data_IF_220342912373
#
_entry.id   IF_220342912373
#
_cell.length_a   1.000
_cell.length_b   1.000
_cell.length_c   1.000
_cell.angle_alpha   90.00
_cell.angle_beta   90.00
_cell.angle_gamma   90.00
#
_symmetry.space_group_name_H-M   'P 1'
#
loop_
_entity.id
_entity.type
_entity.pdbx_description
1 polymer ?
#
# COMPACT_ATOMS: atom_id res chain seq x y z
N UNK A 1 24.36 0.20 4.12
CA UNK A 1 22.99 -0.97 3.63
C UNK A 1 22.09 -0.74 2.97
N UNK A 2 22.27 -0.57 1.39
CA UNK A 2 22.30 -0.07 0.34
C UNK A 2 20.87 -0.45 -0.32
N UNK A 3 19.67 0.52 -0.31
CA UNK A 3 18.58 0.89 -1.26
C UNK A 3 18.70 2.39 -1.96
N UNK A 4 19.59 1.88 -2.74
CA UNK A 4 19.91 3.39 -3.62
C UNK A 4 18.88 3.27 -5.08
N UNK A 5 18.18 4.41 -5.03
CA UNK A 5 17.31 5.06 -6.57
C UNK A 5 16.44 4.33 -7.48
N UNK A 6 14.84 4.58 -7.05
CA UNK A 6 14.10 4.64 -8.81
C UNK A 6 12.88 5.36 -7.78
N UNK A 7 12.58 5.88 -8.84
CA UNK A 7 11.51 7.51 -9.48
C UNK A 7 10.53 6.50 -9.09
N UNK A 8 9.88 5.51 -8.10
CA UNK A 8 8.72 4.73 -8.16
C UNK A 8 8.24 5.62 -6.75
N UNK A 9 6.88 5.57 -7.17
CA UNK A 9 6.23 6.56 -5.42
C UNK A 9 6.03 4.89 -5.11
N UNK A 10 6.56 5.31 -3.05
CA UNK A 10 6.70 5.26 -2.38
C UNK A 10 5.46 4.60 -1.31
N UNK A 11 4.78 3.73 -1.94
CA UNK A 11 3.07 3.01 -1.57
C UNK A 11 3.03 3.17 0.01
N UNK A 12 1.85 3.19 0.37
CA UNK A 12 1.67 2.99 2.04
C UNK A 12 0.34 1.95 2.25
N UNK A 13 0.47 0.98 3.25
CA UNK A 13 -0.32 -0.22 3.21
C UNK A 13 -0.85 0.55 4.51
N UNK A 14 -2.37 0.93 5.13
CA UNK A 14 -3.16 1.48 5.98
C UNK A 14 -3.65 -0.27 6.56
N UNK A 15 -3.05 -0.36 7.36
CA UNK A 15 -3.37 -1.71 8.08
C UNK A 15 -3.92 -1.90 9.68
N UNK A 16 -4.17 -2.92 10.39
CA UNK A 16 -4.37 -2.44 11.80
C UNK A 16 -3.84 -4.10 11.97
N UNK A 17 -3.31 -4.24 13.42
CA UNK A 17 -3.01 -5.57 14.49
C UNK A 17 -4.14 -6.40 14.06
N UNK A 18 -3.92 -7.87 14.21
CA UNK A 18 -4.43 -8.49 13.58
C UNK A 18 -5.60 -8.88 12.50
N UNK A 19 -5.38 -8.33 11.41
CA UNK A 19 -6.31 -8.43 10.41
C UNK A 19 -5.53 -9.14 8.97
N UNK A 20 -6.43 -9.99 8.80
CA UNK A 20 -6.51 -10.94 8.27
C UNK A 20 -6.31 -11.18 6.38
N UNK A 21 -7.08 -9.84 6.31
CA UNK A 21 -7.04 -9.20 4.78
C UNK A 21 -5.95 -8.13 4.98
N UNK A 22 -5.81 -7.56 5.72
CA UNK A 22 -4.06 -6.68 5.66
C UNK A 22 -2.72 -7.72 5.56
N UNK A 23 -2.16 -9.21 5.96
CA UNK A 23 -1.55 -10.07 5.63
C UNK A 23 -1.42 -10.47 4.59
N UNK A 24 -2.85 -10.86 3.29
CA UNK A 24 -2.72 -11.50 2.54
C UNK A 24 -2.43 -9.85 1.61
N UNK A 25 -2.74 -8.90 1.51
CA UNK A 25 -2.66 -8.03 0.73
C UNK A 25 -0.94 -7.26 0.77
N UNK A 26 -0.51 -7.00 2.06
CA UNK A 26 0.41 -7.14 2.12
C UNK A 26 1.99 -8.06 1.17
N UNK A 27 1.55 -9.14 1.68
CA UNK A 27 1.87 -10.77 0.69
C UNK A 27 1.72 -10.78 -0.71
N UNK A 28 0.65 -10.07 -1.14
CA UNK A 28 0.65 -9.91 -2.48
C UNK A 28 1.21 -9.04 -3.15
N UNK A 29 1.59 -7.91 -2.31
CA UNK A 29 2.40 -6.74 -2.48
C UNK A 29 3.77 -7.24 -2.88
N UNK A 30 4.43 -8.27 -1.76
CA UNK A 30 5.80 -8.77 -1.84
C UNK A 30 6.07 -9.29 -3.01
N UNK A 31 4.96 -10.13 -3.08
CA UNK A 31 5.06 -11.01 -4.60
C UNK A 31 5.54 -10.02 -5.61
N UNK A 32 4.56 -8.86 -5.62
CA UNK A 32 4.72 -8.23 -7.10
C UNK A 32 5.92 -7.58 -7.14
N UNK A 33 6.39 -7.15 -5.65
CA UNK A 33 7.75 -6.05 -5.85
C UNK A 33 9.18 -6.93 -6.65
N UNK A 34 8.60 -8.64 -6.76
CA UNK A 34 9.77 -9.48 -7.89
C UNK A 34 9.34 -9.65 -9.19
N UNK A 35 8.69 -8.52 -9.67
CA UNK A 35 7.72 -8.41 -10.80
C UNK A 35 7.78 -6.86 -11.55
N UNK A 36 7.47 -6.06 -10.26
CA UNK A 36 7.79 -4.54 -10.34
C UNK A 36 8.45 -4.16 -9.21
N UNK A 37 9.21 -3.23 -10.02
CA UNK A 37 10.21 -2.07 -8.82
C UNK A 37 9.15 -0.93 -8.25
N UNK A 38 8.67 -1.75 -7.09
CA UNK A 38 8.22 -0.71 -6.42
C UNK A 38 8.72 -0.62 -4.71
N UNK A 39 8.41 0.50 -3.75
CA UNK A 39 8.85 0.21 -2.60
C UNK A 39 7.18 0.58 -1.72
N UNK A 40 7.24 -0.22 -0.59
CA UNK A 40 5.73 -0.03 0.26
C UNK A 40 6.26 -0.27 1.77
N UNK A 41 5.12 0.79 2.41
CA UNK A 41 5.31 0.69 4.20
C UNK A 41 3.76 0.27 4.31
N UNK A 42 4.26 -0.53 5.64
CA UNK A 42 2.56 -0.48 6.60
C UNK A 42 2.39 0.53 7.54
N UNK A 43 1.64 1.07 7.55
CA UNK A 43 1.15 2.04 8.67
C UNK A 43 0.22 1.28 9.16
N UNK A 44 -0.22 1.00 10.56
CA UNK A 44 -0.73 1.02 11.56
C UNK A 44 -2.12 2.16 12.14
N UNK A 45 -2.94 2.00 11.87
CA UNK A 45 -3.73 3.02 11.46
C UNK A 45 -4.59 3.47 13.06
N UNK A 46 -4.31 2.14 13.94
CA UNK A 46 -4.78 2.22 15.24
C UNK A 46 -3.61 3.16 16.35
N UNK A 47 -2.39 3.84 15.98
CA UNK A 47 -1.92 4.79 16.22
C UNK A 47 -2.08 6.16 16.06
N UNK A 48 -3.19 6.45 14.92
CA UNK A 48 -3.40 7.62 14.92
C UNK A 48 -5.01 7.69 14.60
N UNK A 49 -5.95 8.39 15.67
CA UNK A 49 -6.92 8.39 15.60
C UNK A 49 -7.99 8.91 14.16
N UNK A 50 -7.13 9.96 13.71
CA UNK A 50 -7.28 10.40 12.19
C UNK A 50 -7.45 9.45 11.11
N UNK A 51 -6.56 8.37 11.12
CA UNK A 51 -6.52 7.59 10.14
C UNK A 51 -7.87 6.25 10.55
N UNK A 52 -7.64 5.80 12.21
CA UNK A 52 -9.47 5.38 12.25
C UNK A 52 -10.41 6.04 11.59
N UNK A 53 -10.46 7.01 11.95
CA UNK A 53 -11.70 7.56 11.79
C UNK A 53 -12.09 7.79 9.87
N UNK A 54 -10.82 7.60 9.56
CA UNK A 54 -11.00 7.79 7.67
C UNK A 54 -10.71 6.53 7.21
N UNK A 55 -10.77 5.27 7.53
CA UNK A 55 -10.23 3.99 7.42
C UNK A 55 -10.89 2.62 7.81
N UNK A 56 -11.52 2.61 9.13
CA UNK A 56 -11.44 2.05 10.18
C UNK A 56 -12.11 0.45 9.38
N UNK A 57 -13.40 0.76 8.69
CA UNK A 57 -13.89 -0.10 8.00
C UNK A 57 -13.65 -0.36 6.70
N UNK A 58 -12.14 0.32 5.97
CA UNK A 58 -11.92 0.27 4.53
C UNK A 58 -10.71 -0.65 4.40
N UNK A 59 -10.30 -0.65 6.00
CA UNK A 59 -8.49 -0.99 5.73
C UNK A 59 -8.77 -2.95 5.59
N UNK A 60 -7.61 -3.48 4.54
CA UNK A 60 -6.49 -3.25 4.29
C UNK A 60 -6.96 -1.75 3.57
N UNK A 61 -5.98 -0.66 3.27
CA UNK A 61 -5.92 0.75 2.09
C UNK A 61 -4.57 0.63 1.60
N UNK A 62 -4.42 0.93 0.23
CA UNK A 62 -3.27 1.29 -0.59
C UNK A 62 -3.64 2.33 -0.95
N UNK A 63 -2.46 3.25 -0.44
CA UNK A 63 -2.34 4.94 -0.88
C UNK A 63 -1.24 4.59 -1.33
N UNK A 64 -1.02 6.45 -2.34
CA UNK A 64 0.14 7.04 -2.58
C UNK A 64 -0.10 8.15 -1.58
N UNK A 65 1.16 8.21 -0.90
CA UNK A 65 1.59 9.30 0.50
C UNK A 65 1.65 10.55 -0.62
N UNK A 66 2.56 10.19 -1.98
CA UNK A 66 2.50 11.33 -2.70
C UNK A 66 1.52 11.84 -3.43
N UNK A 67 0.34 11.75 -4.00
CA UNK A 67 -0.61 12.40 -3.93
C UNK A 67 -1.95 12.16 -3.08
N UNK A 68 -1.68 11.70 -1.68
CA UNK A 68 -3.03 11.07 -1.24
C UNK A 68 -4.33 10.25 -2.36
N UNK A 69 -3.97 9.47 -3.12
CA UNK A 69 -4.62 8.82 -4.19
C UNK A 69 -4.78 6.98 -3.43
N UNK A 70 -5.94 7.13 -3.24
CA UNK A 70 -6.07 5.71 -3.01
C UNK A 70 -6.22 4.43 -4.18
N UNK A 71 -5.38 3.70 -4.01
CA UNK A 71 -5.28 2.89 -5.14
C UNK A 71 -6.45 1.44 -5.53
N UNK A 72 -6.48 1.13 -3.98
CA UNK A 72 -7.25 0.07 -3.93
C UNK A 72 -7.71 -0.05 -2.16
N UNK A 73 -8.40 -1.08 -1.84
CA UNK A 73 -8.72 -1.35 -0.30
C UNK A 73 -9.74 -2.67 -0.40
N UNK A 74 -9.26 -3.03 0.61
CA UNK A 74 -10.14 -4.82 1.20
C UNK A 74 -9.11 -5.96 0.56
N UNK A 75 -8.84 -5.81 -1.06
CA UNK A 75 -8.20 -7.15 -1.80
C UNK A 75 -7.06 -5.53 -2.37
N UNK A 76 -6.14 -6.59 -2.60
CA UNK A 76 -5.00 -6.00 -3.49
C UNK A 76 -5.55 -6.16 -5.03
N UNK A 77 -5.89 -5.07 -5.61
CA UNK A 77 -5.99 -4.88 -7.07
C UNK A 77 -4.77 -5.02 -8.00
N UNK A 78 -4.23 -5.97 -8.66
CA UNK A 78 -3.56 -5.85 -9.28
C UNK A 78 -3.27 -5.20 -10.73
N UNK A 79 -4.57 -4.80 -11.25
CA UNK A 79 -4.60 -3.97 -12.64
C UNK A 79 -4.56 -2.65 -12.15
N UNK A 80 -5.06 -2.27 -10.80
CA UNK A 80 -5.03 -1.07 -10.45
C UNK A 80 -4.04 -0.66 -9.63
N UNK A 81 -3.22 -1.42 -9.12
CA UNK A 81 -1.61 -1.18 -9.12
C UNK A 81 -0.75 -1.20 -10.44
N UNK A 82 -0.71 -2.15 -10.99
CA UNK A 82 -0.33 -2.01 -12.50
C UNK A 82 -0.36 -0.48 -13.26
N UNK A 83 -1.04 -0.07 -13.20
CA UNK A 83 -2.09 1.00 -13.99
C UNK A 83 -1.41 2.73 -13.19
N UNK A 84 -1.32 2.25 -11.90
CA UNK A 84 -1.37 3.82 -11.42
C UNK A 84 0.72 3.55 -11.23
N UNK A 85 1.27 2.32 -11.14
CA UNK A 85 2.52 2.42 -11.11
C UNK A 85 3.37 2.89 -12.75
N UNK A 86 2.49 2.06 -13.68
CA UNK A 86 2.58 2.51 -15.22
C UNK A 86 2.70 4.17 -15.66
N UNK A 87 2.03 5.07 -14.49
CA UNK A 87 1.88 6.38 -14.44
C UNK A 87 3.79 7.09 -13.81
N UNK A 88 4.26 6.34 -13.56
CA UNK A 88 5.48 6.79 -13.08
C UNK A 88 6.68 5.66 -13.57
N UNK A 89 6.47 5.10 -14.75
CA UNK A 89 7.18 4.67 -15.73
C UNK A 89 7.75 5.53 -16.95
#
# INVERSE_FOLDING_TARGET
MIKTDSAVDDLVVYSREACHLCTQMIQALKECQARLSFDFKVIDIDADPELVSRFNDKIPVLVSPSNQEIICHYHLDMNALDDYLARFR
#
